data_IF_606545521535
#
_entry.id   IF_606545521535
#
_cell.length_a   1.000
_cell.length_b   1.000
_cell.length_c   1.000
_cell.angle_alpha   90.00
_cell.angle_beta   90.00
_cell.angle_gamma   90.00
#
_symmetry.space_group_name_H-M   'P 1'
#
loop_
_entity.id
_entity.type
_entity.pdbx_description
1 polymer ?
#
# COMPACT_ATOMS: atom_id res chain seq x y z
N UNK A 1 28.69 -45.26 4.88
CA UNK A 1 27.04 -44.61 5.39
C UNK A 1 26.09 -45.84 5.31
N UNK A 2 25.40 -46.36 5.83
CA UNK A 2 24.60 -47.46 5.95
C UNK A 2 23.31 -47.22 4.97
N UNK A 3 22.86 -48.08 4.10
CA UNK A 3 21.94 -47.57 3.15
C UNK A 3 20.50 -47.16 3.81
N UNK A 4 20.18 -47.91 4.93
CA UNK A 4 19.27 -47.37 5.92
C UNK A 4 19.12 -45.88 6.47
N UNK A 5 20.41 -45.60 6.53
CA UNK A 5 20.70 -43.99 7.14
C UNK A 5 20.29 -43.34 6.19
N UNK A 6 20.65 -43.62 4.80
CA UNK A 6 20.67 -42.92 3.86
C UNK A 6 18.88 -42.72 3.12
N UNK A 7 18.36 -43.74 3.54
CA UNK A 7 16.78 -44.04 3.11
C UNK A 7 16.17 -43.02 4.44
N UNK A 8 16.55 -42.88 5.59
CA UNK A 8 15.62 -42.51 6.36
C UNK A 8 16.05 -40.91 6.19
N UNK A 9 17.60 -40.53 5.86
CA UNK A 9 18.01 -38.92 5.54
C UNK A 9 16.74 -38.85 3.82
N UNK A 10 16.73 -39.40 3.16
CA UNK A 10 15.88 -39.21 1.67
C UNK A 10 14.56 -38.77 2.55
N UNK A 11 13.70 -39.65 3.51
CA UNK A 11 12.66 -39.96 3.80
C UNK A 11 12.19 -38.29 4.82
N UNK A 12 13.01 -38.04 5.05
CA UNK A 12 13.26 -37.20 6.61
C UNK A 12 13.17 -35.62 5.52
N UNK A 13 14.08 -35.32 4.42
CA UNK A 13 14.40 -34.09 3.47
C UNK A 13 12.56 -34.07 2.25
N UNK A 14 12.12 -35.39 1.94
CA UNK A 14 10.94 -35.52 1.30
C UNK A 14 9.81 -35.06 2.30
N UNK A 15 9.74 -35.44 3.33
CA UNK A 15 9.04 -34.74 4.49
C UNK A 15 9.17 -33.31 5.13
N UNK A 16 9.88 -33.22 4.80
CA UNK A 16 10.11 -31.46 5.67
C UNK A 16 9.92 -30.25 4.28
N UNK A 17 10.54 -31.14 2.91
CA UNK A 17 10.49 -30.38 1.74
C UNK A 17 9.09 -30.13 1.00
N UNK A 18 8.01 -31.25 1.78
CA UNK A 18 6.89 -31.79 1.57
C UNK A 18 5.65 -30.29 2.26
N UNK A 19 6.33 -30.34 3.49
CA UNK A 19 5.78 -29.81 4.81
C UNK A 19 6.08 -28.13 4.32
N UNK A 20 7.07 -27.52 3.84
CA UNK A 20 7.65 -25.94 3.73
C UNK A 20 6.96 -26.01 2.07
N UNK A 21 6.82 -26.65 0.60
CA UNK A 21 6.12 -26.59 -0.34
C UNK A 21 4.92 -26.72 0.06
N UNK A 22 3.94 -27.50 0.89
CA UNK A 22 2.57 -27.05 1.22
C UNK A 22 2.27 -25.89 2.15
N UNK A 23 3.23 -25.46 2.45
CA UNK A 23 3.14 -24.42 3.82
C UNK A 23 2.30 -23.23 3.05
N UNK A 24 0.85 -22.59 4.07
CA UNK A 24 0.26 -21.26 3.96
C UNK A 24 1.01 -20.20 3.35
N UNK A 25 1.34 -19.70 1.89
CA UNK A 25 1.86 -18.58 2.14
C UNK A 25 1.29 -17.85 2.20
N UNK A 26 1.76 -16.64 3.13
CA UNK A 26 0.96 -14.93 4.12
C UNK A 26 0.64 -14.30 2.61
N UNK A 27 -0.59 -13.94 2.24
CA UNK A 27 -0.66 -13.60 1.28
C UNK A 27 -0.31 -12.15 1.79
N UNK A 28 1.12 -11.44 1.53
CA UNK A 28 1.35 -9.76 1.94
C UNK A 28 0.43 -9.43 0.90
N UNK A 29 -1.02 -9.22 0.52
CA UNK A 29 -1.21 -8.09 -0.22
C UNK A 29 -1.33 -6.67 0.21
N UNK A 30 0.51 -6.45 0.19
CA UNK A 30 0.95 -5.24 0.86
C UNK A 30 -0.07 -3.96 -0.32
N UNK A 31 -0.77 -3.79 0.58
CA UNK A 31 -1.37 -2.51 0.17
C UNK A 31 -0.81 -1.70 0.12
N UNK A 32 -0.28 -1.20 -1.51
CA UNK A 32 0.98 0.11 -1.25
C UNK A 32 -0.24 1.41 -1.03
N UNK A 33 0.11 2.02 -0.41
CA UNK A 33 -0.07 3.18 0.38
C UNK A 33 -1.36 3.35 1.85
N UNK A 34 -1.86 4.23 2.55
CA UNK A 34 -2.53 4.47 3.58
C UNK A 34 -3.95 5.00 2.88
N UNK A 35 -5.11 4.28 3.45
CA UNK A 35 -6.48 4.55 2.95
C UNK A 35 -6.56 5.97 4.34
N UNK A 36 -7.44 6.68 3.52
CA UNK A 36 -7.66 8.15 4.49
C UNK A 36 -9.08 8.09 3.91
N UNK A 37 -10.03 8.63 5.01
CA UNK A 37 -11.64 8.89 4.77
C UNK A 37 -11.86 10.15 3.93
N UNK A 38 -12.70 10.04 2.77
CA UNK A 38 -12.83 11.47 2.64
C UNK A 38 -12.83 12.62 3.37
N UNK A 39 -12.34 13.88 3.28
CA UNK A 39 -12.91 14.95 3.63
C UNK A 39 -13.74 15.67 3.42
N UNK A 40 -14.14 15.55 1.87
CA UNK A 40 -15.05 16.18 1.38
C UNK A 40 -14.40 17.30 0.03
N UNK A 41 -15.37 18.24 -0.80
CA UNK A 41 -15.15 18.86 -1.67
C UNK A 41 -15.06 20.35 -1.31
N UNK A 42 -15.17 20.94 0.13
CA UNK A 42 -15.50 22.17 0.16
C UNK A 42 -14.21 23.20 -1.06
N UNK A 43 -14.69 24.22 -0.94
CA UNK A 43 -14.46 25.18 -1.84
C UNK A 43 -13.87 26.77 -0.59
N UNK A 44 -12.22 26.48 -0.57
CA UNK A 44 -11.76 27.99 -0.20
C UNK A 44 -12.43 29.24 -0.31
N UNK A 45 -13.24 30.17 0.43
CA UNK A 45 -13.24 31.67 0.24
C UNK A 45 -11.57 32.47 -0.57
N UNK A 46 -10.66 31.91 0.32
CA UNK A 46 -9.58 32.66 0.21
C UNK A 46 -8.19 31.69 0.50
N UNK A 47 -7.20 31.86 -0.18
CA UNK A 47 -6.05 31.22 -0.11
C UNK A 47 -5.38 31.46 1.62
N UNK A 48 -5.90 32.08 2.43
CA UNK A 48 -5.57 32.41 3.50
C UNK A 48 -6.90 32.24 4.54
N UNK A 49 -8.05 31.36 4.31
CA UNK A 49 -9.51 31.03 4.51
C UNK A 49 -8.36 29.97 5.95
N UNK A 50 -9.26 30.10 7.26
CA UNK A 50 -8.52 29.11 7.64
C UNK A 50 -9.22 27.54 7.81
N UNK A 51 -8.46 26.53 7.67
CA UNK A 51 -9.15 25.20 7.34
C UNK A 51 -8.78 23.76 8.54
N UNK A 52 -9.25 23.07 8.58
CA UNK A 52 -8.61 21.89 9.37
C UNK A 52 -7.23 21.41 8.29
N UNK A 53 -6.29 20.96 8.90
CA UNK A 53 -5.14 20.27 8.78
C UNK A 53 -5.58 19.18 7.26
N UNK A 54 -4.84 18.70 6.39
CA UNK A 54 -5.16 17.85 5.37
C UNK A 54 -4.90 16.23 6.16
N UNK A 55 -5.01 15.42 5.80
CA UNK A 55 -5.12 14.02 6.24
C UNK A 55 -3.87 13.28 5.59
N UNK A 56 -3.57 13.90 4.28
CA UNK A 56 -2.57 13.19 3.58
C UNK A 56 -1.65 14.50 2.76
N UNK A 57 -0.19 14.17 2.30
CA UNK A 57 0.68 14.67 1.58
C UNK A 57 1.20 13.81 0.58
N UNK A 58 0.36 14.41 -0.59
CA UNK A 58 -0.21 15.09 -1.59
C UNK A 58 -1.82 15.02 -0.68
N UNK A 59 -2.23 16.17 -0.63
CA UNK A 59 -3.76 16.21 -0.18
C UNK A 59 -4.99 15.36 -1.30
N UNK A 60 -5.60 14.45 -0.72
CA UNK A 60 -6.17 13.81 -2.08
C UNK A 60 -7.43 14.16 -1.61
N UNK A 61 -8.34 14.56 -0.83
CA UNK A 61 -9.60 15.21 -0.60
C UNK A 61 -9.51 16.82 0.25
N UNK A 62 -10.95 16.89 0.20
CA UNK A 62 -10.66 18.36 1.37
C UNK A 62 -10.97 19.10 0.71
N UNK A 63 -11.23 20.50 1.58
CA UNK A 63 -11.34 22.19 0.99
C UNK A 63 -9.70 22.29 -0.10
N UNK A 64 -10.29 23.00 -1.36
CA UNK A 64 -9.40 23.44 -2.53
C UNK A 64 -10.15 24.40 -3.12
N UNK A 65 -9.22 25.06 -3.83
CA UNK A 65 -9.76 26.42 -4.69
C UNK A 65 -10.57 26.15 -5.13
N UNK A 66 -11.86 26.98 -5.87
CA UNK A 66 -12.86 26.95 -6.80
C UNK A 66 -12.59 26.98 -8.42
N UNK A 67 -11.06 27.95 -8.38
CA UNK A 67 -10.56 27.93 -9.85
C UNK A 67 -9.35 27.02 -9.72
N UNK A 68 -9.75 26.42 -11.22
CA UNK A 68 -8.26 25.53 -11.30
C UNK A 68 -7.37 25.95 -11.68
N UNK A 69 -5.89 25.73 -10.71
CA UNK A 69 -4.61 26.26 -11.06
C UNK A 69 -4.38 26.04 -13.01
N UNK A 70 -3.73 27.41 -13.60
CA UNK A 70 -3.52 27.25 -15.12
C UNK A 70 -2.30 26.48 -14.93
N UNK A 71 -2.50 25.05 -14.98
CA UNK A 71 -1.12 24.70 -14.94
C UNK A 71 -1.28 24.76 -16.87
N UNK A 72 0.36 24.82 -17.39
CA UNK A 72 0.29 24.42 -18.49
C UNK A 72 -0.05 25.69 -19.62
N UNK A 73 -0.82 26.77 -18.55
CA UNK A 73 -1.30 27.83 -19.87
C UNK A 73 -0.44 28.81 -18.94
N UNK A 74 0.58 29.71 -19.46
CA UNK A 74 0.97 30.99 -19.29
C UNK A 74 0.31 32.09 -20.07
N UNK A 75 -0.29 33.34 -19.35
CA UNK A 75 -0.08 34.56 -20.24
C UNK A 75 0.88 34.54 -20.87
N UNK A 76 0.91 34.97 -22.17
CA UNK A 76 1.97 35.72 -22.99
C UNK A 76 1.62 36.96 -23.10
#
# INVERSE_FOLDING_TARGET
>A
MSKKLLIILAVIVLAFGGLLFFAPKKNQSAKIGVWHPSEGAQHFSSLTAPHAPYQSNPPTSGPHYVEPAPWGVSPT
#
